data_IF_176750230869
#
_entry.id   IF_176750230869
#
_cell.length_a   1.000
_cell.length_b   1.000
_cell.length_c   1.000
_cell.angle_alpha   90.00
_cell.angle_beta   90.00
_cell.angle_gamma   90.00
#
_symmetry.space_group_name_H-M   'P 1'
#
loop_
_entity.id
_entity.type
_entity.pdbx_description
1 polymer ?
#
# COMPACT_ATOMS: atom_id res chain seq x y z
N UNK A 1 -17.94 7.03 -38.31
CA UNK A 1 -17.95 6.91 -36.59
C UNK A 1 -18.12 8.07 -35.69
N UNK A 2 -18.68 8.36 -35.07
CA UNK A 2 -18.63 9.54 -34.16
C UNK A 2 -17.67 8.80 -33.04
N UNK A 3 -16.28 9.58 -33.12
CA UNK A 3 -15.22 8.60 -32.21
C UNK A 3 -15.39 9.15 -30.50
N UNK A 4 -16.76 10.62 -30.70
CA UNK A 4 -16.60 10.83 -29.54
C UNK A 4 -17.10 9.92 -28.01
N UNK A 5 -18.14 8.77 -28.52
CA UNK A 5 -18.74 7.73 -26.92
C UNK A 5 -17.34 6.69 -26.93
N UNK A 6 -16.60 6.15 -27.98
CA UNK A 6 -15.32 6.01 -27.59
C UNK A 6 -13.69 6.43 -27.05
N UNK A 7 -13.85 7.94 -27.08
CA UNK A 7 -12.82 8.76 -26.45
C UNK A 7 -13.20 9.21 -25.13
N UNK A 8 -14.69 9.26 -24.76
CA UNK A 8 -15.49 9.19 -22.99
C UNK A 8 -15.16 8.35 -22.27
N UNK A 9 -15.16 7.59 -23.71
CA UNK A 9 -14.91 5.89 -22.61
C UNK A 9 -13.76 5.36 -22.13
N UNK A 10 -12.60 5.90 -23.19
CA UNK A 10 -11.30 5.64 -22.90
C UNK A 10 -10.41 6.10 -21.70
N UNK A 11 -11.40 7.53 -21.51
CA UNK A 11 -10.86 8.26 -20.49
C UNK A 11 -11.73 8.26 -19.21
N UNK A 12 -12.98 8.09 -19.11
CA UNK A 12 -13.64 7.02 -18.26
C UNK A 12 -12.83 5.69 -17.56
N UNK A 13 -11.79 4.88 -18.28
CA UNK A 13 -11.24 4.03 -17.74
C UNK A 13 -10.27 4.51 -17.49
N UNK A 14 -9.38 5.42 -17.36
CA UNK A 14 -8.13 5.78 -16.94
C UNK A 14 -8.12 5.86 -15.10
N UNK A 15 -8.89 6.63 -14.38
CA UNK A 15 -9.22 6.49 -13.08
C UNK A 15 -8.83 5.57 -12.58
N UNK A 16 -9.84 4.55 -12.88
CA UNK A 16 -10.57 2.87 -12.15
C UNK A 16 -9.20 2.03 -12.64
N UNK A 17 -8.77 2.01 -13.85
CA UNK A 17 -7.66 1.58 -14.53
C UNK A 17 -6.32 1.76 -13.19
N UNK A 18 -5.81 2.38 -12.89
CA UNK A 18 -5.01 2.89 -12.08
C UNK A 18 -5.53 2.27 -10.46
N UNK A 19 -6.32 2.34 -10.26
CA UNK A 19 -7.05 2.15 -8.74
C UNK A 19 -6.97 0.03 -9.18
N UNK A 20 -7.55 -0.04 -10.09
CA UNK A 20 -7.43 -1.61 -10.13
C UNK A 20 -5.57 -2.40 -9.79
N UNK A 21 -5.16 -1.84 -11.13
CA UNK A 21 -3.55 -2.16 -11.30
C UNK A 21 -2.77 -2.28 -9.93
N UNK A 22 -3.16 -0.72 -9.07
CA UNK A 22 -1.74 -0.25 -8.06
C UNK A 22 -2.18 -1.16 -6.65
N UNK A 23 -3.95 -1.35 -6.79
CA UNK A 23 -4.04 -2.15 -5.24
C UNK A 23 -4.01 -3.61 -5.58
N UNK A 24 -2.89 -4.67 -4.07
CA UNK A 24 -2.98 -5.36 -4.39
C UNK A 24 -3.81 -6.54 -4.57
N UNK A 25 -5.37 -6.14 -4.07
CA UNK A 25 -6.81 -6.91 -4.05
C UNK A 25 -7.07 -7.34 -5.82
N UNK A 26 -6.83 -5.98 -6.46
CA UNK A 26 -7.26 -6.39 -7.55
C UNK A 26 -6.53 -6.66 -8.85
N UNK A 27 -4.89 -5.92 -8.25
CA UNK A 27 -3.75 -5.86 -9.22
C UNK A 27 -2.45 -6.66 -8.66
N UNK A 28 -2.71 -7.41 -7.85
CA UNK A 28 -2.05 -8.48 -7.17
C UNK A 28 -1.47 -9.51 -8.62
N UNK A 29 -0.36 -10.16 -8.30
CA UNK A 29 0.38 -11.21 -8.96
C UNK A 29 -0.64 -12.52 -9.64
N UNK A 30 -1.58 -12.79 -8.05
CA UNK A 30 -2.02 -13.52 -8.20
C UNK A 30 -3.71 -13.32 -9.11
N UNK A 31 -4.40 -12.25 -9.49
CA UNK A 31 -5.31 -12.42 -10.16
C UNK A 31 -4.64 -12.39 -11.48
N UNK A 32 -5.62 -13.56 -12.79
CA UNK A 32 -5.54 -13.31 -14.06
C UNK A 32 -5.27 -11.89 -14.64
N UNK A 33 -4.68 -11.88 -16.10
CA UNK A 33 -5.15 -10.25 -16.25
C UNK A 33 -6.70 -10.05 -16.95
N UNK A 34 -6.97 -11.27 -17.47
CA UNK A 34 -7.85 -11.41 -18.01
C UNK A 34 -9.53 -11.22 -17.12
N UNK A 35 -9.02 -11.40 -15.81
CA UNK A 35 -10.12 -11.08 -14.64
C UNK A 35 -9.87 -8.94 -14.36
N UNK A 36 -8.43 -8.74 -13.73
CA UNK A 36 -8.78 -7.40 -14.52
C UNK A 36 -9.66 -6.55 -15.12
N UNK A 37 -9.12 -7.09 -16.44
CA UNK A 37 -9.57 -6.50 -17.68
C UNK A 37 -10.98 -6.54 -17.53
N UNK A 38 -11.75 -7.62 -17.03
CA UNK A 38 -12.81 -7.66 -17.12
C UNK A 38 -13.79 -6.71 -15.88
N UNK A 39 -12.99 -6.83 -14.84
CA UNK A 39 -13.34 -5.86 -14.23
C UNK A 39 -13.13 -4.25 -14.62
N UNK A 40 -12.53 -4.08 -14.90
CA UNK A 40 -12.06 -2.56 -15.46
C UNK A 40 -13.24 -2.16 -16.45
N UNK A 41 -13.81 -2.91 -17.64
CA UNK A 41 -14.47 -3.06 -18.66
C UNK A 41 -16.39 -2.70 -17.78
N UNK A 42 -16.40 -3.46 -17.01
CA UNK A 42 -17.97 -3.84 -15.81
C UNK A 42 -17.77 -1.89 -15.44
N UNK A 43 -16.41 -1.75 -14.90
CA UNK A 43 -16.18 -0.73 -13.80
C UNK A 43 -16.71 0.85 -14.42
N UNK A 44 -15.69 0.73 -15.82
CA UNK A 44 -15.80 1.46 -16.71
C UNK A 44 -17.60 2.12 -17.41
N UNK A 45 -17.98 0.81 -17.64
CA UNK A 45 -19.48 0.72 -18.23
C UNK A 45 -20.33 1.24 -16.71
N UNK A 46 -20.55 0.72 -15.47
CA UNK A 46 -21.25 1.49 -14.86
C UNK A 46 -20.66 3.15 -14.31
N UNK A 47 -19.61 3.62 -14.78
CA UNK A 47 -19.38 4.82 -13.97
C UNK A 47 -19.88 6.01 -15.61
N UNK A 48 -19.53 5.05 -16.66
CA UNK A 48 -19.93 5.99 -18.13
C UNK A 48 -21.22 7.10 -17.98
N UNK A 49 -22.17 6.39 -17.42
CA UNK A 49 -23.68 7.22 -17.44
C UNK A 49 -23.48 8.33 -15.88
N UNK A 50 -22.46 8.39 -14.85
CA UNK A 50 -22.63 8.90 -14.15
C UNK A 50 -21.76 10.23 -14.46
N UNK A 51 -20.28 9.69 -15.75
CA UNK A 51 -19.21 10.94 -15.51
C UNK A 51 -19.88 11.96 -16.82
N UNK A 52 -20.52 13.12 -16.62
CA UNK A 52 -20.56 14.09 -17.73
C UNK A 52 -19.17 14.74 -18.43
N UNK A 53 -18.82 14.38 -20.03
CA UNK A 53 -17.81 14.72 -20.42
C UNK A 53 -18.33 15.37 -21.08
N UNK A 54 -17.44 16.93 -21.15
CA UNK A 54 -17.62 17.65 -22.20
C UNK A 54 -17.53 17.20 -23.76
N UNK A 55 -18.54 17.48 -24.58
CA UNK A 55 -18.59 16.92 -25.88
C UNK A 55 -17.33 17.33 -27.08
N UNK A 56 -16.80 18.27 -26.36
CA UNK A 56 -16.37 19.28 -26.98
C UNK A 56 -14.68 19.39 -26.53
N UNK A 57 -14.00 18.47 -26.27
CA UNK A 57 -12.39 18.44 -26.09
C UNK A 57 -11.75 18.81 -27.36
N UNK A 58 -11.30 20.25 -27.27
CA UNK A 58 -10.13 20.43 -28.56
C UNK A 58 -8.71 19.48 -28.28
N UNK A 59 -8.58 18.99 -29.91
CA UNK A 59 -7.57 17.67 -29.86
C UNK A 59 -6.40 18.26 -28.89
N UNK A 60 -5.36 19.33 -28.76
CA UNK A 60 -5.06 20.12 -27.62
C UNK A 60 -4.78 19.99 -26.25
N UNK A 61 -6.07 19.26 -26.05
CA UNK A 61 -6.24 19.81 -24.26
C UNK A 61 -5.76 17.96 -24.04
N UNK A 62 -6.49 16.91 -24.82
CA UNK A 62 -6.84 15.79 -24.64
C UNK A 62 -5.40 15.12 -23.74
N UNK A 63 -4.37 15.17 -24.14
CA UNK A 63 -3.09 14.71 -23.42
C UNK A 63 -3.10 14.92 -22.09
N UNK A 64 -3.48 16.27 -22.00
CA UNK A 64 -3.67 16.87 -20.56
C UNK A 64 -4.56 16.36 -19.45
N UNK A 65 -5.73 16.16 -20.07
CA UNK A 65 -6.57 15.41 -19.60
C UNK A 65 -6.33 14.52 -19.10
N UNK A 66 -5.81 13.23 -20.23
CA UNK A 66 -5.50 12.12 -19.70
C UNK A 66 -4.78 12.13 -19.09
N UNK A 67 -3.53 12.57 -18.45
CA UNK A 67 -2.66 12.76 -17.77
C UNK A 67 -2.94 13.04 -16.57
N UNK A 68 -4.02 14.03 -16.46
CA UNK A 68 -4.73 14.45 -15.19
C UNK A 68 -5.59 13.60 -14.74
N UNK A 69 -6.14 12.72 -15.37
CA UNK A 69 -7.01 11.82 -14.80
C UNK A 69 -6.26 10.56 -14.59
N UNK A 70 -5.06 10.20 -14.84
CA UNK A 70 -4.23 9.31 -14.32
C UNK A 70 -3.69 9.71 -13.03
N UNK A 71 -3.41 11.18 -13.09
CA UNK A 71 -2.76 11.85 -11.66
C UNK A 71 -3.61 11.32 -10.74
N UNK A 72 -5.04 11.88 -10.87
CA UNK A 72 -6.05 11.67 -10.07
C UNK A 72 -6.03 9.62 -9.33
N UNK A 73 -6.34 9.41 -10.58
CA UNK A 73 -6.57 7.86 -10.38
C UNK A 73 -5.02 6.79 -9.61
N UNK A 74 -4.13 7.89 -9.61
CA UNK A 74 -3.06 6.85 -9.49
C UNK A 74 -3.02 8.17 -7.86
N UNK A 75 -2.97 8.99 -7.30
CA UNK A 75 -3.45 9.82 -6.00
C UNK A 75 -4.35 8.78 -5.10
N UNK A 76 -5.48 8.45 -5.85
CA UNK A 76 -6.35 7.55 -5.05
C UNK A 76 -5.88 6.10 -4.72
N UNK A 77 -5.22 5.54 -6.09
CA UNK A 77 -4.49 4.13 -5.78
C UNK A 77 -3.27 3.51 -5.06
N UNK A 78 -2.76 4.90 -4.45
CA UNK A 78 -1.39 5.05 -3.48
C UNK A 78 -1.74 5.28 -2.47
N UNK A 79 -2.95 5.42 -1.77
CA UNK A 79 -3.68 5.45 -0.62
C UNK A 79 -3.66 4.12 0.06
N UNK A 80 -3.97 2.59 -1.17
CA UNK A 80 -3.87 1.21 -0.53
C UNK A 80 -2.46 0.77 -0.90
N UNK A 81 -1.93 0.98 -1.88
CA UNK A 81 -0.74 1.11 -2.07
C UNK A 81 0.15 1.01 -1.04
N UNK A 82 0.30 2.46 -0.03
CA UNK A 82 1.28 2.76 0.85
C UNK A 82 0.74 2.07 2.27
N UNK A 83 -0.50 1.90 1.81
CA UNK A 83 -0.67 0.74 3.51
C UNK A 83 -0.31 -0.60 3.43
N UNK A 84 -0.23 -0.82 2.10
CA UNK A 84 -0.05 -2.07 2.04
C UNK A 84 1.73 -2.03 2.20
N UNK A 85 2.30 -1.04 1.50
CA UNK A 85 3.95 -1.16 1.48
C UNK A 85 4.30 -0.99 2.88
N UNK A 86 3.55 0.14 3.80
CA UNK A 86 3.67 0.54 5.71
C UNK A 86 3.58 -1.11 6.22
N UNK A 87 2.51 -1.93 5.89
CA UNK A 87 3.02 -3.33 6.09
C UNK A 87 3.67 -3.87 6.32
N UNK A 88 4.31 -4.38 4.72
CA UNK A 88 5.14 -5.08 4.15
C UNK A 88 6.51 -3.88 4.87
N UNK A 89 7.02 -3.20 4.98
CA UNK A 89 7.98 -2.46 5.53
C UNK A 89 8.02 -2.60 7.27
N UNK A 90 7.14 -3.12 7.67
CA UNK A 90 6.79 -3.43 9.06
C UNK A 90 7.26 -4.85 9.44
N UNK A 91 6.78 -5.98 8.39
CA UNK A 91 7.27 -7.14 8.15
C UNK A 91 8.50 -7.34 7.68
N UNK A 92 9.30 -6.13 6.98
CA UNK A 92 10.52 -6.45 6.68
C UNK A 92 11.34 -6.04 7.91
N UNK A 93 11.32 -4.92 9.09
CA UNK A 93 11.72 -4.75 9.74
C UNK A 93 11.75 -5.91 10.35
N UNK A 94 11.03 -6.43 11.04
CA UNK A 94 10.53 -7.56 12.28
C UNK A 94 11.33 -9.05 11.44
N UNK A 95 11.20 -9.08 10.67
CA UNK A 95 12.25 -9.92 9.87
C UNK A 95 13.95 -10.05 9.72
N UNK A 96 14.05 -8.95 9.55
CA UNK A 96 15.73 -7.88 10.18
C UNK A 96 15.65 -8.23 11.18
N UNK A 97 15.42 -8.22 12.23
CA UNK A 97 15.63 -7.58 13.55
C UNK A 97 15.71 -9.38 13.79
N UNK A 98 14.84 -9.89 14.08
CA UNK A 98 14.56 -12.11 14.04
C UNK A 98 15.74 -12.36 13.44
N UNK A 99 16.45 -11.82 12.56
CA UNK A 99 17.77 -12.31 12.20
C UNK A 99 17.13 -13.48 10.84
N UNK A 100 16.15 -13.46 10.55
CA UNK A 100 15.30 -14.09 9.12
C UNK A 100 16.08 -13.58 7.90
N UNK A 101 16.16 -12.17 7.99
CA UNK A 101 16.68 -11.56 6.25
C UNK A 101 18.40 -11.45 6.32
N UNK A 102 18.92 -12.05 7.48
CA UNK A 102 20.68 -12.84 7.63
C UNK A 102 20.69 -13.53 5.97
N UNK A 103 20.11 -14.37 6.35
CA UNK A 103 20.29 -16.04 4.89
C UNK A 103 19.85 -15.11 3.77
N UNK A 104 19.36 -14.33 3.54
CA UNK A 104 19.26 -13.50 1.81
C UNK A 104 20.52 -12.13 1.77
N UNK A 105 21.29 -12.38 2.88
CA UNK A 105 22.61 -11.26 2.31
C UNK A 105 23.32 -12.26 2.57
N UNK A 106 23.77 -13.20 3.53
CA UNK A 106 25.04 -14.40 2.74
C UNK A 106 24.86 -15.27 1.56
N UNK A 107 23.39 -15.38 1.05
CA UNK A 107 23.25 -15.75 -0.20
C UNK A 107 22.56 -14.79 -1.39
N UNK A 108 22.64 -14.03 -2.09
CA UNK A 108 22.12 -12.99 -2.71
C UNK A 108 21.77 -14.21 -3.67
N UNK A 109 22.77 -15.11 -4.45
CA UNK A 109 22.24 -15.98 -5.63
C UNK A 109 21.60 -16.79 -5.22
N UNK A 110 21.06 -17.16 -4.08
CA UNK A 110 19.88 -18.39 -4.17
C UNK A 110 18.51 -17.52 -4.29
N UNK A 111 18.02 -16.00 -4.75
CA UNK A 111 17.01 -15.85 -5.15
C UNK A 111 16.22 -15.83 -3.75
N UNK A 112 16.22 -15.98 -2.70
CA UNK A 112 15.72 -15.80 -1.64
C UNK A 112 15.69 -14.18 -1.24
N UNK A 113 15.29 -13.49 -1.77
CA UNK A 113 15.02 -12.20 -1.24
C UNK A 113 13.39 -11.84 -1.00
N UNK A 114 12.50 -12.77 -1.02
CA UNK A 114 11.55 -12.98 -0.71
C UNK A 114 11.30 -12.86 1.26
N UNK A 115 11.26 -11.51 1.84
CA UNK A 115 11.14 -11.54 3.04
C UNK A 115 10.14 -12.03 3.39
N UNK A 116 9.42 -13.34 3.71
CA UNK A 116 8.52 -14.16 4.44
C UNK A 116 7.69 -13.30 5.68
N UNK A 117 8.57 -12.49 6.66
CA UNK A 117 7.56 -11.58 7.15
C UNK A 117 6.54 -10.34 6.17
N UNK A 118 7.50 -9.91 5.50
CA UNK A 118 6.69 -8.59 4.53
C UNK A 118 5.77 -9.36 4.19
N UNK A 119 5.74 -10.54 3.11
CA UNK A 119 4.80 -11.10 2.41
C UNK A 119 3.91 -11.62 3.29
N UNK A 120 3.74 -11.93 4.42
CA UNK A 120 2.69 -12.79 5.41
C UNK A 120 1.79 -11.32 6.01
N UNK A 121 2.38 -9.69 6.57
CA UNK A 121 1.99 -9.00 6.81
C UNK A 121 1.35 -8.30 5.82
N UNK A 122 2.17 -8.37 4.51
CA UNK A 122 1.39 -7.90 3.20
C UNK A 122 -0.25 -8.55 2.95
N UNK A 123 0.00 -10.01 3.20
CA UNK A 123 -1.16 -10.72 2.66
C UNK A 123 -2.31 -10.38 4.39
N UNK A 124 -1.87 -10.35 5.40
CA UNK A 124 -2.84 -10.10 6.53
C UNK A 124 -3.40 -8.69 5.88
N UNK A 125 -3.03 -7.73 5.50
CA UNK A 125 -3.15 -6.44 5.14
C UNK A 125 -4.89 -6.48 3.81
N UNK A 126 -4.33 -7.42 2.88
CA UNK A 126 -5.30 -7.54 1.77
C UNK A 126 -6.45 -8.26 2.70
N UNK A 127 -6.46 -9.32 3.62
CA UNK A 127 -7.32 -9.95 4.31
C UNK A 127 -8.47 -8.84 5.25
N UNK A 128 -7.75 -7.97 5.64
CA UNK A 128 -7.68 -6.73 6.93
C UNK A 128 -8.81 -5.80 5.70
N UNK A 129 -8.32 -5.89 4.74
CA UNK A 129 -9.27 -5.14 3.29
C UNK A 129 -10.48 -5.68 2.77
N UNK A 130 -10.08 -7.02 3.16
CA UNK A 130 -11.68 -7.61 2.60
C UNK A 130 -12.66 -7.69 3.91
N UNK A 131 -12.05 -7.73 4.95
CA UNK A 131 -13.26 -8.09 6.47
C UNK A 131 -13.82 -6.73 6.77
N UNK A 132 -13.52 -5.73 6.44
CA UNK A 132 -13.15 -4.80 6.78
C UNK A 132 -14.19 -3.62 5.62
N UNK A 133 -14.52 -4.51 4.28
CA UNK A 133 -15.02 -3.88 3.37
C UNK A 133 -14.50 -2.61 2.89
N UNK A 134 -13.35 -2.04 3.12
CA UNK A 134 -12.54 -1.35 2.61
C UNK A 134 -12.14 -1.02 1.23
N UNK A 135 -12.64 -2.02 0.35
CA UNK A 135 -12.25 -1.98 -1.05
C UNK A 135 -13.92 -1.90 -1.61
N UNK A 136 -14.76 -1.44 -0.67
CA UNK A 136 -16.00 -1.17 -0.96
C UNK A 136 -16.14 0.31 -0.86
N UNK A 137 -15.34 1.12 0.11
CA UNK A 137 -15.37 2.48 0.54
C UNK A 137 -14.38 2.88 -0.53
N UNK A 138 -13.08 2.52 -1.28
CA UNK A 138 -12.81 3.10 -2.18
C UNK A 138 -13.46 2.79 -3.27
N UNK A 139 -14.18 2.26 -3.70
CA UNK A 139 -15.40 2.52 -4.62
C UNK A 139 -16.03 3.62 -4.78
N UNK A 140 -16.49 3.75 -3.56
CA UNK A 140 -17.23 5.39 -3.48
C UNK A 140 -16.16 6.26 -3.47
N UNK A 141 -15.03 6.41 -2.78
CA UNK A 141 -13.98 7.15 -3.27
C UNK A 141 -14.23 7.44 -4.38
N UNK A 142 -13.91 6.60 -5.39
CA UNK A 142 -13.59 6.85 -6.73
C UNK A 142 -14.80 7.31 -7.38
N UNK A 143 -16.09 7.01 -7.11
CA UNK A 143 -17.36 7.55 -7.54
C UNK A 143 -17.66 9.11 -7.33
N UNK A 144 -16.94 9.51 -5.85
CA UNK A 144 -16.66 10.88 -5.12
C UNK A 144 -16.00 11.74 -6.21
N UNK A 145 -14.81 11.44 -6.43
CA UNK A 145 -14.49 11.94 -7.06
C UNK A 145 -14.40 12.15 -8.49
N UNK A 146 -15.00 11.76 -8.93
CA UNK A 146 -15.85 12.08 -10.61
C UNK A 146 -16.99 13.35 -10.15
N UNK A 147 -17.38 13.40 -9.00
CA UNK A 147 -18.60 14.67 -8.77
C UNK A 147 -17.83 15.53 -8.37
N UNK A 148 -16.31 15.36 -7.45
CA UNK A 148 -15.72 16.59 -7.08
C UNK A 148 -14.46 17.13 -8.03
N UNK A 149 -14.07 16.17 -8.68
CA UNK A 149 -13.29 16.82 -9.92
C UNK A 149 -13.39 16.02 -11.33
N UNK A 150 -14.68 17.13 -12.15
CA UNK A 150 -15.44 17.07 -13.58
C UNK A 150 -13.99 16.39 -14.52
N UNK A 151 -14.63 15.97 -15.50
CA UNK A 151 -13.42 15.40 -16.47
C UNK A 151 -12.75 16.82 -17.27
N UNK A 152 -11.87 16.85 -17.23
CA UNK A 152 -11.12 18.15 -18.27
C UNK A 152 -11.21 19.97 -17.35
N UNK A 153 -11.87 19.78 -16.19
CA UNK A 153 -11.97 21.28 -15.54
C UNK A 153 -11.14 21.16 -14.22
N UNK A 154 -10.21 21.97 -14.44
CA UNK A 154 -9.36 22.00 -13.00
C UNK A 154 -7.88 22.85 -12.98
N UNK A 155 -7.45 23.28 -12.09
CA UNK A 155 -6.32 23.75 -11.98
C UNK A 155 -5.18 22.22 -10.72
N UNK A 156 -4.11 22.38 -10.79
CA UNK A 156 -3.12 21.85 -10.07
C UNK A 156 -2.76 23.09 -8.06
N UNK A 157 -3.19 22.04 -7.22
CA UNK A 157 -2.93 22.92 -6.20
C UNK A 157 -1.42 22.84 -6.36
N UNK A 158 -0.79 24.11 -5.06
CA UNK A 158 0.43 24.14 -4.63
C UNK A 158 0.86 23.22 -3.69
N UNK A 159 0.21 22.72 -2.90
CA UNK A 159 -0.06 21.85 -1.46
C UNK A 159 0.59 20.16 -2.14
N UNK A 160 -0.01 20.06 -3.07
CA UNK A 160 0.49 18.05 -4.03
C UNK A 160 1.72 17.91 -3.25
N UNK A 161 2.72 18.65 -3.03
CA UNK A 161 4.00 18.07 -2.89
C UNK A 161 4.07 18.13 -1.01
N UNK A 162 2.92 18.43 -0.26
CA UNK A 162 3.12 18.07 1.27
C UNK A 162 2.16 16.97 1.12
N UNK A 163 1.22 16.75 0.88
CA UNK A 163 0.07 16.29 0.91
C UNK A 163 0.95 14.76 0.24
N UNK A 164 1.24 14.70 -0.64
CA UNK A 164 1.99 13.27 -1.15
C UNK A 164 3.19 12.93 0.06
N UNK A 165 3.80 13.86 0.61
CA UNK A 165 5.13 13.82 1.58
C UNK A 165 4.47 13.35 2.50
N UNK A 166 2.96 13.24 2.93
CA UNK A 166 1.71 13.13 4.08
C UNK A 166 2.00 11.45 4.11
N UNK A 167 1.35 11.60 2.96
CA UNK A 167 0.96 9.66 2.64
C UNK A 167 2.28 8.69 2.76
N UNK A 168 3.56 9.31 2.30
CA UNK A 168 4.69 8.53 2.95
C UNK A 168 4.72 8.26 4.36
N UNK A 169 4.71 9.92 4.80
CA UNK A 169 5.26 9.67 6.49
C UNK A 169 3.95 8.61 7.14
N UNK A 170 2.84 8.18 6.41
CA UNK A 170 2.29 7.29 6.71
C UNK A 170 2.26 6.14 6.62
N UNK A 171 3.07 5.72 5.35
CA UNK A 171 3.64 4.45 5.16
C UNK A 171 4.99 3.63 6.46
N UNK A 172 5.79 4.92 6.40
CA UNK A 172 6.78 4.99 7.58
C UNK A 172 5.82 4.82 8.69
N UNK A 173 5.87 5.17 9.33
CA UNK A 173 4.89 5.47 10.43
C UNK A 173 4.04 4.30 10.68
N UNK A 174 2.94 3.67 9.81
CA UNK A 174 2.24 2.59 9.86
C UNK A 174 3.74 1.32 10.02
N UNK A 175 4.53 1.44 9.01
CA UNK A 175 5.86 0.18 9.25
C UNK A 175 6.45 0.26 10.86
N UNK A 176 6.71 1.04 10.74
CA UNK A 176 7.33 1.47 12.33
C UNK A 176 6.57 0.88 13.59
N UNK A 177 5.39 1.53 13.52
CA UNK A 177 4.64 1.22 14.45
C UNK A 177 3.64 -0.66 14.44
N UNK A 178 4.05 -1.11 12.98
CA UNK A 178 3.73 -2.30 13.08
C UNK A 178 4.58 -3.37 14.09
N UNK A 179 6.00 -2.98 13.10
CA UNK A 179 7.30 -3.96 13.94
C UNK A 179 7.83 -3.71 15.28
N UNK A 180 7.29 -1.99 15.72
CA UNK A 180 7.79 -1.72 17.25
C UNK A 180 7.90 -2.81 18.33
N UNK A 181 6.67 -3.53 18.35
CA UNK A 181 6.18 -4.21 19.39
C UNK A 181 7.40 -5.44 19.28
N UNK A 182 8.24 -5.82 18.29
CA UNK A 182 8.98 -7.18 18.29
C UNK A 182 10.62 -6.40 17.77
N UNK A 183 10.59 -5.29 17.52
CA UNK A 183 11.88 -4.51 17.66
C UNK A 183 12.51 -4.27 18.89
N UNK A 184 11.37 -3.63 19.65
CA UNK A 184 11.41 -3.26 21.21
C UNK A 184 12.05 -4.46 21.89
N UNK A 185 11.27 -5.46 21.90
CA UNK A 185 11.94 -7.06 22.46
C UNK A 185 13.01 -7.36 22.16
N UNK A 186 12.86 -7.57 20.75
CA UNK A 186 14.30 -7.57 20.69
C UNK A 186 15.59 -7.29 20.98
N UNK A 187 15.83 -5.47 20.99
CA UNK A 187 16.35 -4.97 21.22
C UNK A 187 16.77 -5.19 22.40
N UNK A 188 15.73 -5.41 24.17
CA UNK A 188 16.06 -5.62 25.04
C UNK A 188 16.58 -7.33 25.02
N UNK A 189 16.14 -8.03 24.28
CA UNK A 189 17.19 -9.11 24.40
C UNK A 189 18.33 -9.25 23.59
N UNK A 190 18.91 -8.24 22.95
CA UNK A 190 20.42 -8.32 22.52
C UNK A 190 21.21 -7.00 23.73
N UNK A 191 20.36 -6.19 24.19
CA UNK A 191 21.60 -5.86 25.25
C UNK A 191 21.13 -7.02 26.66
N UNK A 192 20.42 -7.85 26.91
CA UNK A 192 20.68 -8.88 27.72
C UNK A 192 21.37 -9.99 27.79
N UNK A 193 21.71 -10.16 26.12
CA UNK A 193 22.75 -11.06 25.67
C UNK A 193 24.23 -10.50 25.99
N UNK A 194 23.99 -8.85 25.54
CA UNK A 194 25.38 -8.43 25.69
C UNK A 194 25.51 -8.20 27.04
N UNK A 195 24.94 -8.20 28.06
CA UNK A 195 25.20 -8.40 29.55
C UNK A 195 25.97 -9.66 29.49
N UNK A 196 25.09 -10.77 29.56
CA UNK A 196 25.79 -12.29 29.57
C UNK A 196 27.11 -12.16 29.06
N UNK A 197 27.15 -11.54 27.49
CA UNK A 197 28.80 -11.96 27.58
C UNK A 197 29.65 -11.25 28.35
N UNK A 198 29.50 -10.08 28.88
CA UNK A 198 30.46 -10.07 30.37
C UNK A 198 30.50 -10.70 31.73
N UNK A 199 29.28 -11.35 31.99
CA UNK A 199 29.59 -12.49 33.03
C UNK A 199 29.81 -13.65 32.48
N UNK A 200 29.60 -14.24 31.52
CA UNK A 200 30.12 -15.49 31.02
C UNK A 200 30.80 -15.83 29.67
N UNK A 201 31.97 -15.22 29.47
CA UNK A 201 32.85 -14.98 28.71
C UNK A 201 33.12 -16.68 27.93
N UNK A 202 33.05 -17.30 28.33
CA UNK A 202 33.29 -18.58 27.84
C UNK A 202 32.37 -19.68 27.18
N UNK A 203 31.07 -18.48 27.32
CA UNK A 203 29.48 -19.08 26.14
C UNK A 203 29.91 -18.80 24.61
N UNK A 204 30.24 -19.37 23.85
CA UNK A 204 30.33 -18.73 22.55
C UNK A 204 28.43 -18.19 21.78
N UNK A 205 28.22 -16.86 22.84
CA UNK A 205 27.20 -16.21 22.32
C UNK A 205 26.61 -16.06 21.00
N UNK A 206 27.78 -15.59 20.25
CA UNK A 206 27.71 -15.58 18.61
C UNK A 206 26.63 -16.90 17.62
N UNK A 207 26.86 -18.25 19.00
CA UNK A 207 26.19 -18.96 18.25
C UNK A 207 24.89 -19.27 19.46
N UNK A 208 24.93 -19.07 20.41
CA UNK A 208 23.81 -19.25 21.23
C UNK A 208 22.84 -18.03 20.85
N UNK A 209 22.73 -16.72 20.82
CA UNK A 209 21.69 -15.56 20.46
C UNK A 209 21.22 -15.58 19.05
N UNK A 210 21.47 -16.29 18.67
CA UNK A 210 20.60 -16.48 16.75
C UNK A 210 19.30 -17.21 17.07
N UNK A 211 19.33 -18.68 18.22
CA UNK A 211 17.99 -19.13 18.62
C UNK A 211 17.65 -18.69 19.64
N UNK A 212 18.23 -18.07 20.16
CA UNK A 212 17.07 -17.26 21.40
C UNK A 212 16.65 -16.11 20.51
N UNK A 213 16.86 -15.74 20.14
CA UNK A 213 16.12 -14.03 19.57
C UNK A 213 15.06 -14.66 18.34
N UNK A 214 15.44 -15.76 17.49
CA UNK A 214 14.20 -16.20 16.69
C UNK A 214 13.33 -16.99 17.74
N UNK A 215 13.39 -17.99 18.50
CA UNK A 215 12.32 -18.08 19.89
C UNK A 215 11.53 -16.50 20.16
N UNK A 216 12.49 -16.35 20.93
CA UNK A 216 11.79 -14.91 21.41
C UNK A 216 10.86 -13.98 20.34
N UNK A 217 11.52 -13.89 19.14
CA UNK A 217 11.07 -13.61 17.80
C UNK A 217 9.56 -14.09 17.50
N UNK A 218 9.59 -15.10 17.63
CA UNK A 218 8.32 -15.76 17.29
C UNK A 218 7.34 -15.63 18.25
N UNK A 219 7.13 -15.53 19.58
CA UNK A 219 6.64 -15.63 20.51
C UNK A 219 5.94 -14.31 20.71
N UNK A 220 6.58 -12.99 20.29
CA UNK A 220 6.42 -11.66 20.17
C UNK A 220 5.76 -11.33 19.04
N UNK A 221 5.83 -12.33 18.13
CA UNK A 221 5.24 -12.26 16.64
C UNK A 221 3.60 -12.57 17.12
N UNK A 222 3.44 -13.85 17.58
CA UNK A 222 2.35 -14.32 18.04
C UNK A 222 1.33 -13.98 18.23
N UNK A 223 2.08 -12.62 19.55
CA UNK A 223 1.35 -11.58 20.40
C UNK A 223 0.75 -10.43 19.13
N UNK A 224 1.66 -10.41 18.42
CA UNK A 224 1.74 -8.97 17.63
C UNK A 224 0.70 -9.37 16.83
N UNK A 225 0.48 -10.46 16.17
CA UNK A 225 -0.68 -10.80 14.85
C UNK A 225 -1.94 -10.25 15.48
N UNK A 226 -2.34 -10.41 16.54
CA UNK A 226 -3.45 -10.88 17.02
C UNK A 226 -3.80 -8.73 17.36
N UNK A 227 -2.57 -8.04 17.40
CA UNK A 227 -3.17 -6.50 17.52
C UNK A 227 -2.88 -6.09 15.88
N UNK A 228 -2.29 -6.53 14.76
CA UNK A 228 -2.21 -6.07 13.78
C UNK A 228 -3.32 -5.37 13.18
N UNK A 229 -4.95 -6.12 13.07
CA UNK A 229 -5.41 -6.03 12.22
C UNK A 229 -5.97 -4.57 13.07
N UNK A 230 -6.08 -4.10 14.68
CA UNK A 230 -6.47 -3.01 14.99
C UNK A 230 -5.86 -1.76 14.36
N UNK A 231 -4.49 -2.03 14.28
CA UNK A 231 -4.13 -0.96 14.08
C UNK A 231 -4.13 -0.43 12.29
N UNK A 232 -4.09 -1.61 11.03
CA UNK A 232 -4.69 -1.57 10.77
C UNK A 232 -6.06 -0.87 9.98
N UNK A 233 -7.10 -1.19 10.37
CA UNK A 233 -8.00 -0.79 10.62
C UNK A 233 -8.43 0.60 11.00
N UNK A 234 -7.63 0.94 12.16
CA UNK A 234 -7.52 2.81 12.61
C UNK A 234 -6.15 3.07 11.46
N UNK A 235 -5.91 3.10 10.56
CA UNK A 235 -5.27 3.62 9.67
C UNK A 235 -5.55 3.53 7.90
N UNK A 236 -6.46 3.03 8.04
CA UNK A 236 -7.46 3.06 6.68
C UNK A 236 -8.11 3.81 6.52
N UNK A 237 -8.89 4.48 7.39
CA UNK A 237 -9.44 5.57 7.29
C UNK A 237 -8.64 7.11 6.99
N UNK A 238 -7.60 7.19 7.94
CA UNK A 238 -6.44 7.95 7.35
C UNK A 238 -5.66 8.24 6.57
N UNK A 239 -5.51 6.75 5.90
CA UNK A 239 -5.26 7.09 4.07
C UNK A 239 -6.27 7.42 3.55
N UNK A 240 -6.87 7.08 3.17
CA UNK A 240 -8.68 7.78 2.44
C UNK A 240 -8.42 8.86 2.38
N UNK A 241 -8.73 9.80 3.75
CA UNK A 241 -8.35 11.06 4.02
C UNK A 241 -7.52 11.61 3.14
N UNK A 242 -6.29 11.14 3.23
CA UNK A 242 -5.24 12.26 2.57
C UNK A 242 -5.18 11.48 1.22
N UNK A 243 -5.45 10.66 0.60
CA UNK A 243 -5.46 9.88 -0.90
C UNK A 243 -6.82 10.98 -1.53
N UNK A 244 -7.81 11.14 -0.44
CA UNK A 244 -8.60 12.23 -1.39
C UNK A 244 -8.65 13.49 -1.02
N UNK A 245 -7.50 13.64 -0.26
CA UNK A 245 -6.74 15.50 -0.59
C UNK A 245 -6.41 15.26 -1.28
N UNK A 246 -5.20 14.54 -2.09
CA UNK A 246 -4.09 14.72 -2.67
C UNK A 246 -5.04 14.87 -3.69
N UNK A 247 -5.86 13.83 -4.57
CA UNK A 247 -7.05 13.90 -5.36
C UNK A 247 -7.34 15.44 -5.72
N UNK A 248 -7.87 15.88 -4.88
CA UNK A 248 -8.33 17.20 -4.62
C UNK A 248 -7.33 18.62 -4.95
N UNK A 249 -6.26 18.21 -4.19
CA UNK A 249 -4.98 19.30 -4.65
C UNK A 249 -4.75 19.31 -6.30
N UNK A 250 -5.80 18.24 -7.27
CA UNK A 250 -5.65 18.11 -8.81
C UNK A 250 -6.57 18.80 -9.14
N UNK A 251 -7.58 19.71 -8.44
CA UNK A 251 -8.23 20.42 -8.29
C UNK A 251 -8.01 21.62 -9.30
#
# INVERSE_FOLDING_TARGET
>A
MDLSPLLVFVIALIRPSLIVMATPLYGGTYAPTMAKIGLLLVLAAFMAPVIGVPRTLASGMLIAVMVREALIGLALAMTVRLLQAGAELGGYLTGFQMGLSYAALVDPQSGVRNNVLAALYGSITVIVLLVTNAHHELLRALAASYEALPIGGGAVATNLAEMTAGMFGLMFTLGVRLSAPIVITLLLVEVGLGVMARVAPTLNLMVTAAPVRLLIGWMALALTLRVLPDILTRAFPQALTLGARTAAALH
#
